data_IF_655563932303
#
_entry.id   IF_655563932303
#
_cell.length_a   1.000
_cell.length_b   1.000
_cell.length_c   1.000
_cell.angle_alpha   90.00
_cell.angle_beta   90.00
_cell.angle_gamma   90.00
#
_symmetry.space_group_name_H-M   'P 1'
#
loop_
_entity.id
_entity.type
_entity.pdbx_description
1 polymer ?
#
# COMPACT_ATOMS: atom_id res chain seq x y z
N UNK A 1 5.43 -0.31 -9.13
CA UNK A 1 4.79 -0.80 -7.84
C UNK A 1 4.93 -1.87 -7.31
N UNK A 2 5.33 -2.89 -8.08
CA UNK A 2 5.65 -4.54 -7.98
C UNK A 2 6.22 -4.80 -6.24
N UNK A 3 7.50 -3.93 -6.59
CA UNK A 3 8.23 -4.35 -5.10
C UNK A 3 7.49 -4.47 -3.87
N UNK A 4 6.32 -3.81 -3.72
CA UNK A 4 5.66 -3.42 -2.58
C UNK A 4 4.03 -4.09 -2.33
N UNK A 5 3.92 -3.80 -3.92
CA UNK A 5 1.92 -4.05 -4.48
C UNK A 5 1.75 -5.68 -4.68
N UNK A 6 3.09 -6.18 -4.82
CA UNK A 6 2.88 -7.64 -5.01
C UNK A 6 2.96 -8.28 -3.96
N UNK A 7 1.81 -9.35 -2.90
CA UNK A 7 2.50 -9.95 -1.42
C UNK A 7 3.32 -10.57 -2.05
N UNK A 8 3.97 -11.69 -2.59
CA UNK A 8 4.66 -12.70 -2.93
C UNK A 8 6.37 -11.57 -2.56
N UNK A 9 6.34 -10.45 -3.05
CA UNK A 9 7.38 -9.45 -2.76
C UNK A 9 7.44 -9.07 -1.48
N UNK A 10 6.36 -8.43 -1.00
CA UNK A 10 5.78 -7.90 -0.06
C UNK A 10 6.20 -8.41 1.63
N UNK A 11 6.54 -10.19 1.36
CA UNK A 11 6.16 -10.84 1.90
C UNK A 11 7.78 -11.14 2.59
N UNK A 12 8.65 -10.79 1.60
CA UNK A 12 9.77 -11.06 1.80
C UNK A 12 10.47 -9.39 2.33
N UNK A 13 10.38 -8.48 2.03
CA UNK A 13 10.17 -7.48 2.68
C UNK A 13 9.87 -7.28 4.07
N UNK A 14 9.16 -8.13 4.86
CA UNK A 14 8.19 -8.24 5.94
C UNK A 14 9.48 -8.54 6.60
N UNK A 15 10.64 -8.82 6.32
CA UNK A 15 11.99 -9.39 7.31
C UNK A 15 12.62 -8.00 7.67
N UNK A 16 12.92 -7.59 7.09
CA UNK A 16 13.17 -6.20 7.50
C UNK A 16 12.59 -4.66 7.79
N UNK A 17 11.25 -5.01 7.47
CA UNK A 17 10.04 -3.96 7.89
C UNK A 17 9.82 -2.96 6.45
N UNK A 18 8.64 -2.52 6.74
CA UNK A 18 7.78 -1.73 5.36
C UNK A 18 6.91 -1.45 6.23
N UNK A 19 6.38 0.20 5.53
CA UNK A 19 6.22 0.77 6.34
C UNK A 19 4.90 1.71 5.13
N UNK A 20 3.84 2.30 5.25
CA UNK A 20 3.21 2.64 4.51
C UNK A 20 2.62 4.43 5.06
N UNK A 21 2.30 5.45 4.38
CA UNK A 21 1.85 6.38 4.60
C UNK A 21 0.14 6.22 5.31
N UNK A 22 0.05 7.43 6.04
CA UNK A 22 -1.40 7.30 6.68
C UNK A 22 -1.82 8.58 5.99
N UNK A 23 -2.09 8.32 4.87
CA UNK A 23 -2.65 9.11 3.76
C UNK A 23 -3.41 8.49 2.95
N UNK A 24 -4.81 8.10 3.14
CA UNK A 24 -5.63 7.00 2.12
C UNK A 24 -6.00 7.54 0.70
N UNK A 25 -6.08 8.88 0.85
CA UNK A 25 -6.31 9.30 -0.96
C UNK A 25 -5.24 8.91 -1.60
N UNK A 26 -3.36 9.57 -1.37
CA UNK A 26 -2.90 8.93 -2.03
C UNK A 26 -2.23 7.32 -1.79
N UNK A 27 -2.41 6.59 -0.95
CA UNK A 27 -2.26 5.00 -1.34
C UNK A 27 -3.65 4.86 -2.06
N UNK A 28 -4.86 4.39 -2.30
CA UNK A 28 -6.00 4.20 -2.60
C UNK A 28 -5.83 4.57 -4.46
N UNK A 29 -5.55 5.79 -4.66
CA UNK A 29 -4.76 6.11 -6.20
C UNK A 29 -3.92 5.36 -6.45
N UNK A 30 -2.44 5.10 -6.08
CA UNK A 30 -1.53 4.76 -6.35
C UNK A 30 -1.69 3.03 -6.28
N UNK A 31 -2.93 2.48 -5.65
CA UNK A 31 -3.33 1.18 -5.50
C UNK A 31 -4.04 1.20 -6.99
N UNK A 32 -4.93 2.19 -7.16
CA UNK A 32 -5.82 2.20 -8.14
C UNK A 32 -5.35 2.15 -9.17
N UNK A 33 -4.35 3.36 -10.14
CA UNK A 33 -3.33 3.30 -10.65
C UNK A 33 -2.41 1.65 -11.24
N UNK A 34 -1.45 1.15 -10.08
CA UNK A 34 -1.28 0.02 -9.99
C UNK A 34 -2.08 -1.19 -10.42
N UNK A 35 -3.31 -1.30 -10.22
CA UNK A 35 -4.40 -2.40 -11.09
C UNK A 35 -4.72 -1.98 -12.07
N UNK A 36 -4.40 -0.55 -12.98
CA UNK A 36 -4.84 -0.55 -14.58
C UNK A 36 -5.79 0.76 -14.19
N UNK A 37 -6.77 0.70 -13.28
CA UNK A 37 -7.67 2.11 -12.98
C UNK A 37 -7.50 3.37 -13.12
N UNK A 38 -8.77 3.77 -13.27
CA UNK A 38 -8.43 5.45 -13.03
C UNK A 38 -8.08 5.70 -11.43
N UNK A 39 -6.36 6.44 -11.08
CA UNK A 39 -6.17 6.71 -9.82
C UNK A 39 -7.58 7.50 -9.21
N UNK A 40 -7.94 8.66 -9.62
CA UNK A 40 -9.64 9.34 -9.38
C UNK A 40 -10.35 8.67 -9.76
N UNK A 41 -10.55 7.48 -10.14
CA UNK A 41 -12.17 6.51 -10.06
C UNK A 41 -13.22 7.56 -9.14
N UNK A 42 -14.17 7.48 -10.17
CA UNK A 42 -15.64 7.53 -9.03
C UNK A 42 -16.16 6.65 -9.08
N UNK A 43 -15.89 5.06 -9.27
CA UNK A 43 -16.21 4.39 -9.66
C UNK A 43 -16.20 3.66 -7.73
N UNK A 44 -17.46 3.80 -7.16
CA UNK A 44 -17.39 2.82 -5.36
C UNK A 44 -17.03 1.26 -5.65
N UNK A 45 -17.16 1.05 -6.70
CA UNK A 45 -16.55 -0.43 -6.83
C UNK A 45 -15.05 -1.11 -6.58
N UNK A 46 -14.68 0.09 -7.45
CA UNK A 46 -12.89 -0.19 -7.44
C UNK A 46 -12.48 0.26 -6.39
N UNK A 47 -13.27 0.75 -5.62
CA UNK A 47 -12.69 0.83 -3.83
C UNK A 47 -13.08 -0.24 -3.33
N UNK A 48 -14.06 -0.53 -2.92
CA UNK A 48 -14.56 -1.40 -2.35
C UNK A 48 -14.41 -2.90 -2.31
N UNK A 49 -13.67 -3.42 -3.71
CA UNK A 49 -13.51 -3.84 -4.64
C UNK A 49 -12.04 -4.39 -4.69
N UNK A 50 -11.34 -4.29 -5.64
CA UNK A 50 -9.98 -4.66 -6.24
C UNK A 50 -8.83 -4.26 -5.18
N UNK A 51 -9.41 -2.47 -4.99
CA UNK A 51 -8.32 -1.98 -4.48
C UNK A 51 -8.33 -2.26 -2.85
N UNK A 52 -9.16 -2.52 -1.96
CA UNK A 52 -9.47 -2.83 -0.58
C UNK A 52 -8.94 -4.40 -0.61
N UNK A 53 -9.58 -5.48 -1.77
CA UNK A 53 -9.21 -6.76 -1.37
C UNK A 53 -7.03 -6.56 -1.75
N UNK A 54 -6.56 -6.20 -2.47
CA UNK A 54 -5.14 -5.79 -2.51
C UNK A 54 -4.67 -5.38 -1.08
N UNK A 55 -4.80 -4.19 -0.56
CA UNK A 55 -4.71 -3.96 0.60
C UNK A 55 -4.67 -4.93 1.86
N UNK A 56 -5.68 -5.54 1.92
CA UNK A 56 -5.78 -6.55 2.78
C UNK A 56 -5.27 -8.01 2.77
N UNK A 57 -4.48 -7.85 1.46
CA UNK A 57 -3.77 -9.40 1.33
C UNK A 57 -2.27 -8.52 1.20
N UNK A 58 -2.32 -7.09 1.58
CA UNK A 58 -0.92 -7.08 1.86
C UNK A 58 -0.45 -6.64 3.86
N UNK A 59 -1.50 -6.27 3.82
CA UNK A 59 -2.07 -5.75 5.29
C UNK A 59 -0.97 -6.32 6.38
N UNK A 60 -1.30 -7.79 6.09
CA UNK A 60 -0.31 -8.74 7.20
C UNK A 60 1.47 -8.42 6.88
N UNK A 61 1.66 -7.79 6.18
CA UNK A 61 3.37 -7.63 5.45
C UNK A 61 4.02 -6.08 6.41
N UNK A 62 3.02 -5.46 6.39
CA UNK A 62 3.00 -4.10 6.51
C UNK A 62 3.32 -3.85 8.66
N UNK A 63 4.30 -3.20 8.57
CA UNK A 63 4.65 -3.35 10.05
C UNK A 63 3.90 -2.12 11.09
N UNK A 64 3.69 -0.75 9.99
CA UNK A 64 3.10 0.44 10.72
C UNK A 64 2.66 1.04 9.15
N UNK A 65 1.40 2.15 9.56
CA UNK A 65 0.98 3.20 8.41
C UNK A 65 1.11 4.64 9.67
N UNK A 66 2.31 5.23 9.01
CA UNK A 66 2.42 6.28 9.50
C UNK A 66 3.70 7.76 8.82
N UNK A 67 2.84 9.00 8.11
CA UNK A 67 3.54 9.58 7.29
C UNK A 67 4.89 10.24 7.74
N UNK A 68 5.72 9.74 8.80
CA UNK A 68 6.32 10.61 9.11
C UNK A 68 7.98 9.68 9.95
N UNK A 69 7.56 8.98 11.19
CA UNK A 69 8.27 8.33 11.75
C UNK A 69 9.09 7.07 10.70
N UNK A 70 8.83 6.75 9.65
CA UNK A 70 9.42 6.71 8.57
C UNK A 70 11.50 6.89 8.25
N UNK A 71 11.28 8.40 8.41
CA UNK A 71 12.07 9.10 8.07
C UNK A 71 13.24 9.03 9.63
N UNK A 72 12.90 8.84 10.73
CA UNK A 72 13.17 8.32 11.77
C UNK A 72 14.00 6.90 11.41
N UNK A 73 13.44 6.15 11.37
CA UNK A 73 13.71 4.58 11.09
C UNK A 73 14.41 4.68 9.78
N UNK A 74 14.69 5.34 9.40
CA UNK A 74 16.41 5.37 7.78
C UNK A 74 17.24 6.37 8.53
N UNK A 75 17.21 6.93 9.64
CA UNK A 75 18.17 7.84 9.93
C UNK A 75 19.07 7.22 10.95
N UNK A 76 19.08 5.68 11.45
CA UNK A 76 19.18 5.38 12.57
C UNK A 76 19.90 3.87 12.23
#
# INVERSE_FOLDING_TARGET
WDLILKPENLEKLKSCGVSFLDAPEEVFATVLNYLGKDPNSTKADDYTGPATDLLLKLRPNIRYFHSSQYINDLAN
#
